data_IF_583378199884
#
_entry.id   IF_583378199884
#
_cell.length_a   1.000
_cell.length_b   1.000
_cell.length_c   1.000
_cell.angle_alpha   90.00
_cell.angle_beta   90.00
_cell.angle_gamma   90.00
#
_symmetry.space_group_name_H-M   'P 1'
#
loop_
_entity.id
_entity.type
_entity.pdbx_description
1 polymer ?
#
# COMPACT_ATOMS: atom_id res chain seq x y z
N UNK A 1 -3.63 5.70 0.24
CA UNK A 1 -2.40 4.97 0.99
C UNK A 1 -1.43 5.93 1.96
N UNK A 2 -1.60 5.16 2.93
CA UNK A 2 -0.88 6.25 4.15
C UNK A 2 0.82 6.03 3.77
N UNK A 3 1.57 6.60 4.05
CA UNK A 3 2.99 5.62 4.59
C UNK A 3 2.85 5.57 6.12
N UNK A 4 3.76 4.72 6.15
CA UNK A 4 3.72 3.79 7.90
C UNK A 4 5.27 3.72 8.36
N UNK A 5 5.51 4.02 9.40
CA UNK A 5 7.09 3.52 9.46
C UNK A 5 6.94 1.98 9.41
N UNK A 6 7.24 0.97 8.84
CA UNK A 6 7.69 0.01 8.71
C UNK A 6 7.90 -1.06 10.36
N UNK A 7 7.79 -1.68 11.15
CA UNK A 7 8.24 -2.40 12.14
C UNK A 7 9.60 -3.21 11.85
N UNK A 8 10.19 -3.26 12.82
CA UNK A 8 11.81 -3.47 12.97
C UNK A 8 11.68 -5.35 12.01
N UNK A 9 12.46 -5.80 11.60
CA UNK A 9 12.77 -7.03 10.92
C UNK A 9 13.23 -8.10 13.00
N UNK A 10 12.83 -8.52 13.04
CA UNK A 10 13.15 -9.19 14.63
C UNK A 10 13.99 -9.85 14.56
N UNK A 11 15.38 -9.62 15.13
CA UNK A 11 16.77 -10.67 15.42
C UNK A 11 16.67 -11.64 14.40
N UNK A 12 16.22 -12.87 14.84
CA UNK A 12 16.68 -13.85 14.69
C UNK A 12 16.23 -14.55 13.05
N UNK A 13 15.84 -12.96 12.43
CA UNK A 13 14.90 -13.05 11.13
C UNK A 13 16.16 -13.28 9.85
N UNK A 14 16.96 -12.19 10.02
CA UNK A 14 18.13 -12.32 9.28
C UNK A 14 18.66 -13.89 9.07
N UNK A 15 19.28 -14.29 10.00
CA UNK A 15 19.43 -15.65 10.03
C UNK A 15 18.79 -16.76 8.88
N UNK A 16 17.49 -16.50 9.47
CA UNK A 16 16.56 -17.76 9.01
C UNK A 16 16.35 -17.31 7.50
N UNK A 17 16.17 -16.07 7.11
CA UNK A 17 15.97 -14.99 5.62
C UNK A 17 17.01 -16.24 4.46
N UNK A 18 18.61 -15.70 5.64
CA UNK A 18 19.56 -16.25 4.68
C UNK A 18 19.60 -17.33 4.62
N UNK A 19 19.71 -18.56 5.29
CA UNK A 19 19.64 -20.15 5.01
C UNK A 19 18.53 -20.37 4.12
N UNK A 20 17.14 -19.95 3.96
CA UNK A 20 16.72 -20.15 2.73
C UNK A 20 16.73 -19.30 1.77
N UNK A 21 17.60 -17.94 1.49
CA UNK A 21 18.11 -18.03 0.48
C UNK A 21 18.99 -18.22 -0.04
N UNK A 22 20.06 -19.11 0.80
CA UNK A 22 21.19 -20.12 0.20
C UNK A 22 20.69 -20.94 -0.55
N UNK A 23 19.33 -21.67 0.02
CA UNK A 23 18.88 -23.11 -0.44
C UNK A 23 18.27 -22.64 -2.50
N UNK A 24 17.59 -21.63 -2.22
CA UNK A 24 17.18 -20.88 -3.64
C UNK A 24 18.08 -20.91 -4.30
N UNK A 25 19.54 -20.24 -4.03
CA UNK A 25 20.70 -19.92 -4.90
C UNK A 25 21.28 -21.41 -5.20
N UNK A 26 20.99 -22.56 -4.91
CA UNK A 26 21.12 -23.76 -5.69
C UNK A 26 20.59 -23.89 -6.68
N UNK A 27 18.90 -23.84 -5.99
CA UNK A 27 17.66 -23.71 -6.93
C UNK A 27 18.08 -23.09 -8.76
N UNK A 28 18.29 -21.79 -7.84
CA UNK A 28 18.12 -20.86 -9.26
C UNK A 28 19.71 -21.40 -9.85
N UNK A 29 20.77 -21.64 -9.75
CA UNK A 29 21.69 -22.19 -10.50
C UNK A 29 21.41 -23.26 -11.48
N UNK A 30 20.41 -24.16 -11.36
CA UNK A 30 19.60 -25.21 -12.04
C UNK A 30 18.71 -24.89 -13.06
N UNK A 31 17.69 -23.86 -12.77
CA UNK A 31 16.57 -23.61 -13.17
C UNK A 31 15.88 -22.39 -12.95
N UNK A 32 14.87 -21.65 -13.46
CA UNK A 32 14.14 -20.79 -13.01
C UNK A 32 12.82 -21.40 -11.72
N UNK A 33 13.11 -20.38 -10.70
CA UNK A 33 12.88 -20.60 -9.63
C UNK A 33 11.03 -21.10 -9.56
N UNK A 34 10.44 -22.25 -9.12
CA UNK A 34 9.09 -22.03 -9.34
C UNK A 34 8.71 -21.61 -7.73
N UNK A 35 7.13 -21.38 -7.85
CA UNK A 35 6.40 -20.91 -6.40
C UNK A 35 6.51 -21.93 -5.29
N UNK A 36 6.53 -23.42 -5.52
CA UNK A 36 6.69 -24.37 -4.40
C UNK A 36 8.46 -24.33 -4.01
N UNK A 37 9.37 -23.15 -4.74
CA UNK A 37 10.90 -23.62 -4.53
C UNK A 37 11.21 -22.29 -3.32
N UNK A 38 9.95 -21.81 -2.94
CA UNK A 38 9.61 -20.46 -2.00
C UNK A 38 9.04 -21.01 -0.40
N UNK A 39 9.55 -21.57 0.52
CA UNK A 39 9.52 -21.24 2.04
C UNK A 39 8.86 -20.39 2.44
N UNK A 40 7.43 -20.60 2.99
CA UNK A 40 5.99 -19.60 3.82
C UNK A 40 6.69 -18.89 4.69
N UNK A 41 8.16 -18.40 4.75
CA UNK A 41 9.07 -18.39 6.17
C UNK A 41 7.84 -16.82 6.92
N UNK A 42 7.70 -16.20 6.14
CA UNK A 42 6.50 -14.94 6.61
C UNK A 42 5.01 -15.34 7.49
N UNK A 43 4.86 -16.76 7.28
CA UNK A 43 3.66 -17.36 8.14
C UNK A 43 3.40 -16.77 9.62
N UNK A 44 5.00 -16.79 9.99
CA UNK A 44 5.41 -16.92 11.80
C UNK A 44 5.62 -15.37 12.08
N UNK A 45 5.65 -14.39 11.04
CA UNK A 45 6.01 -13.05 11.29
C UNK A 45 4.75 -12.58 10.65
N UNK A 46 3.57 -12.99 10.61
CA UNK A 46 2.73 -11.94 9.31
C UNK A 46 1.55 -10.79 10.24
N UNK A 47 1.23 -11.51 11.62
CA UNK A 47 0.86 -10.83 12.71
C UNK A 47 1.76 -9.62 13.48
N UNK A 48 2.76 -9.28 12.86
CA UNK A 48 3.75 -8.19 13.33
C UNK A 48 4.16 -7.38 12.24
N UNK A 49 3.61 -7.31 10.83
CA UNK A 49 4.14 -6.91 9.74
C UNK A 49 3.14 -5.60 9.31
N UNK A 50 2.30 -5.14 10.39
CA UNK A 50 1.60 -4.23 10.30
C UNK A 50 0.00 -4.17 10.86
N UNK A 51 -0.63 -3.17 10.42
CA UNK A 51 -1.94 -2.91 11.43
C UNK A 51 -3.24 -4.23 10.22
N UNK A 52 -4.13 -4.22 10.97
CA UNK A 52 -5.14 -4.82 10.28
C UNK A 52 -5.79 -4.51 9.33
N UNK A 53 -5.35 -4.08 8.19
CA UNK A 53 -5.44 -3.52 6.83
C UNK A 53 -4.76 -4.12 6.03
N UNK A 54 -5.15 -3.49 4.78
CA UNK A 54 -4.29 -3.76 3.55
C UNK A 54 -3.41 -2.77 3.60
N UNK A 55 -2.09 -2.89 3.20
CA UNK A 55 -1.27 -1.51 3.10
C UNK A 55 -1.58 -0.70 1.85
N UNK A 56 -1.81 -1.03 0.92
CA UNK A 56 -2.33 -0.74 -0.73
C UNK A 56 -3.48 0.33 -0.39
N UNK A 57 -4.81 -0.61 -0.30
CA UNK A 57 -6.27 0.05 0.13
C UNK A 57 -6.71 0.62 1.32
N UNK A 58 -6.10 0.11 2.29
CA UNK A 58 -6.12 0.03 3.31
C UNK A 58 -7.43 0.56 4.52
N UNK A 59 -8.14 -0.92 3.37
CA UNK A 59 -9.51 -1.08 4.28
C UNK A 59 -9.36 -1.99 5.22
N UNK A 60 -9.52 -2.21 6.43
CA UNK A 60 -9.68 -2.86 7.73
C UNK A 60 -9.84 -4.36 6.68
N UNK A 61 -9.09 -5.47 7.70
CA UNK A 61 -9.20 -6.53 7.22
C UNK A 61 -9.05 -7.53 8.57
N UNK A 62 -9.82 -9.08 8.11
CA UNK A 62 -9.34 -9.87 9.22
C UNK A 62 -7.99 -10.30 9.20
N UNK A 63 -7.13 -10.55 10.07
CA UNK A 63 -5.58 -10.43 9.40
C UNK A 63 -5.36 -11.98 9.53
N UNK A 64 -6.08 -13.25 9.84
CA UNK A 64 -5.88 -14.30 9.25
C UNK A 64 -6.56 -14.78 8.12
N UNK A 65 -7.89 -14.10 7.60
CA UNK A 65 -8.28 -14.81 6.77
C UNK A 65 -8.48 -13.63 5.43
N UNK A 66 -8.23 -12.57 5.45
CA UNK A 66 -8.53 -11.52 4.48
C UNK A 66 -7.26 -10.87 3.94
N UNK A 67 -6.24 -11.07 4.72
CA UNK A 67 -4.82 -10.41 4.88
C UNK A 67 -3.70 -11.52 4.19
N UNK A 68 -2.72 -11.28 3.39
CA UNK A 68 -1.81 -12.09 2.92
C UNK A 68 -0.71 -11.36 2.99
N UNK A 69 0.58 -12.27 2.97
CA UNK A 69 1.31 -11.29 2.99
C UNK A 69 2.08 -10.93 1.42
N UNK A 70 2.04 -9.96 1.03
CA UNK A 70 2.68 -9.59 -0.66
C UNK A 70 4.31 -9.29 -0.87
N UNK A 71 4.71 -9.81 -1.44
CA UNK A 71 5.83 -9.40 -2.15
C UNK A 71 5.96 -8.12 -2.68
N UNK A 72 6.75 -7.26 -2.05
CA UNK A 72 6.24 -5.88 -3.20
C UNK A 72 7.05 -5.97 -4.80
N UNK A 73 8.13 -6.67 -4.51
CA UNK A 73 8.97 -6.98 -5.63
C UNK A 73 9.00 -8.45 -6.09
N UNK A 74 7.83 -8.75 -6.64
CA UNK A 74 7.60 -9.84 -7.35
C UNK A 74 8.22 -10.88 -7.45
N UNK A 75 8.94 -12.43 -6.94
CA UNK A 75 9.78 -13.51 -6.78
C UNK A 75 9.91 -14.24 -7.86
N UNK A 76 9.07 -14.42 -8.39
CA UNK A 76 9.27 -15.86 -9.54
C UNK A 76 9.03 -14.93 -10.99
N UNK A 77 8.23 -14.23 -11.45
CA UNK A 77 7.76 -13.46 -12.50
C UNK A 77 7.42 -11.89 -12.31
N UNK A 78 7.91 -11.32 -13.83
CA UNK A 78 7.61 -10.01 -13.96
C UNK A 78 6.32 -9.26 -14.82
N UNK A 79 5.38 -8.96 -14.24
CA UNK A 79 4.20 -8.50 -15.57
C UNK A 79 4.38 -6.92 -16.40
N UNK A 80 3.75 -6.49 -16.98
CA UNK A 80 3.43 -5.37 -17.49
C UNK A 80 1.84 -5.39 -18.22
N UNK A 81 1.40 -4.18 -18.28
CA UNK A 81 0.12 -4.18 -18.81
C UNK A 81 0.54 -4.43 -20.40
N UNK A 82 -0.52 -5.64 -21.11
CA UNK A 82 -0.91 -5.58 -21.74
C UNK A 82 -1.57 -4.09 -23.02
N UNK A 83 -2.12 -2.84 -22.27
CA UNK A 83 -2.83 -1.81 -22.54
C UNK A 83 -3.02 -1.01 -21.07
N UNK A 84 -2.76 -0.26 -20.75
CA UNK A 84 -2.97 0.83 -19.97
C UNK A 84 -4.10 0.97 -19.53
N UNK A 85 -4.24 0.75 -17.73
CA UNK A 85 -5.54 0.58 -17.73
C UNK A 85 -5.99 2.32 -17.84
N UNK A 86 -7.27 2.67 -17.73
CA UNK A 86 -8.01 4.06 -17.02
C UNK A 86 -7.72 4.15 -15.68
N UNK A 87 -7.72 5.41 -15.04
CA UNK A 87 -7.40 5.14 -13.61
C UNK A 87 -8.23 4.90 -12.51
N UNK A 88 -9.95 4.76 -13.07
CA UNK A 88 -11.26 4.44 -12.62
C UNK A 88 -11.55 3.04 -13.13
N UNK A 89 -10.61 2.19 -13.45
CA UNK A 89 -10.77 0.67 -13.63
C UNK A 89 -11.46 -0.10 -12.70
N UNK A 90 -12.35 -0.66 -12.77
CA UNK A 90 -13.11 -1.10 -12.02
C UNK A 90 -13.07 -3.04 -11.84
N UNK A 91 -12.09 -3.77 -12.96
CA UNK A 91 -11.80 -4.66 -13.14
C UNK A 91 -9.95 -5.02 -13.43
N UNK A 92 -9.19 -5.57 -13.09
CA UNK A 92 -7.85 -6.03 -13.39
C UNK A 92 -7.61 -5.94 -14.85
N UNK A 93 -6.53 -5.36 -15.43
CA UNK A 93 -6.23 -5.49 -17.21
C UNK A 93 -5.49 -6.61 -17.14
N UNK A 94 -5.60 -7.10 -18.63
CA UNK A 94 -4.62 -8.50 -18.98
C UNK A 94 -2.96 -7.78 -18.61
N UNK A 95 -2.37 -8.87 -17.75
CA UNK A 95 -0.90 -8.45 -18.03
C UNK A 95 -0.19 -9.19 -18.72
N UNK A 96 1.12 -9.06 -19.63
CA UNK A 96 1.96 -10.12 -20.08
C UNK A 96 3.06 -10.42 -19.42
N UNK A 97 3.61 -11.18 -19.28
CA UNK A 97 5.17 -11.37 -18.71
C UNK A 97 6.19 -10.32 -19.47
N UNK A 98 7.11 -9.99 -18.52
CA UNK A 98 8.07 -9.31 -19.03
C UNK A 98 9.75 -10.02 -18.90
N UNK A 99 9.75 -10.69 -17.59
CA UNK A 99 11.13 -11.85 -17.46
C UNK A 99 10.88 -12.49 -16.07
N UNK A 100 11.94 -13.37 -15.33
CA UNK A 100 11.99 -13.67 -14.29
C UNK A 100 11.50 -12.60 -13.28
N UNK A 101 11.59 -12.63 -11.98
CA UNK A 101 11.19 -12.02 -10.82
C UNK A 101 12.52 -12.27 -9.76
N UNK A 102 12.14 -10.74 -9.15
CA UNK A 102 13.50 -10.83 -7.88
C UNK A 102 13.83 -11.64 -6.61
N UNK A 103 13.75 -12.75 -7.21
CA UNK A 103 13.85 -14.03 -6.61
C UNK A 103 14.68 -13.67 -5.18
N UNK A 104 16.09 -12.86 -5.29
CA UNK A 104 16.55 -12.94 -4.24
C UNK A 104 16.17 -11.99 -3.16
N UNK A 105 15.36 -11.12 -3.07
CA UNK A 105 14.53 -10.44 -2.49
C UNK A 105 13.19 -11.15 -1.42
N UNK A 106 13.06 -12.22 -2.11
CA UNK A 106 11.96 -12.96 -1.28
C UNK A 106 11.81 -13.62 0.35
N UNK A 107 12.69 -13.36 0.63
CA UNK A 107 13.45 -13.49 2.16
C UNK A 107 14.41 -11.72 2.80
N UNK A 108 13.35 -10.43 2.05
CA UNK A 108 13.86 -9.25 2.23
C UNK A 108 12.96 -8.91 3.36
N UNK A 109 12.92 -8.99 4.69
CA UNK A 109 11.95 -8.14 5.50
C UNK A 109 11.19 -6.67 4.52
N UNK A 110 11.99 -5.75 4.02
CA UNK A 110 11.32 -4.68 3.62
C UNK A 110 10.63 -5.37 2.21
N UNK A 111 10.40 -5.98 1.77
CA UNK A 111 9.74 -6.64 0.58
C UNK A 111 8.52 -7.14 0.93
N UNK A 112 8.12 -7.06 1.79
CA UNK A 112 7.04 -7.81 3.10
C UNK A 112 5.97 -6.79 3.46
N UNK A 113 5.03 -7.04 2.71
CA UNK A 113 3.45 -6.09 3.23
C UNK A 113 2.64 -7.06 3.13
N UNK A 114 1.51 -6.26 4.37
CA UNK A 114 0.42 -6.75 4.52
C UNK A 114 -0.74 -6.01 3.46
N UNK A 115 -1.16 -7.18 2.76
CA UNK A 115 -2.20 -6.70 1.12
C UNK A 115 -3.54 -7.87 1.62
N UNK A 116 -4.45 -7.16 1.00
CA UNK A 116 -5.96 -8.11 0.81
C UNK A 116 -6.11 -8.82 -0.54
N UNK A 117 -6.47 -10.19 -0.84
CA UNK A 117 -6.46 -10.95 -1.70
C UNK A 117 -6.94 -9.85 -3.29
N UNK A 118 -7.48 -9.19 -2.86
CA UNK A 118 -7.82 -8.34 -4.05
C UNK A 118 -6.36 -7.60 -4.83
N UNK A 119 -6.36 -6.37 -3.89
CA UNK A 119 -4.80 -6.02 -4.33
C UNK A 119 -3.57 -6.82 -4.28
N UNK A 120 -3.07 -7.87 -4.06
CA UNK A 120 -2.25 -8.56 -3.99
C UNK A 120 -2.81 -9.37 -5.23
N UNK A 121 -3.71 -10.54 -5.06
CA UNK A 121 -3.49 -11.42 -6.14
C UNK A 121 -4.81 -11.31 -7.46
N UNK A 122 -5.48 -10.29 -7.36
CA UNK A 122 -5.99 -9.79 -8.17
C UNK A 122 -5.78 -8.75 -9.91
N UNK A 123 -5.19 -7.82 -8.85
CA UNK A 123 -4.91 -6.10 -9.41
C UNK A 123 -3.18 -6.52 -9.82
N UNK A 124 -2.41 -6.34 -8.71
CA UNK A 124 -0.79 -6.37 -8.50
C UNK A 124 -0.71 -7.66 -9.23
N UNK A 125 -1.15 -8.61 -8.51
CA UNK A 125 0.00 -10.09 -9.15
C UNK A 125 1.39 -10.05 -8.94
N UNK A 126 1.94 -9.92 -10.66
CA UNK A 126 3.25 -10.04 -11.02
C UNK A 126 3.75 -8.78 -11.34
N UNK A 127 2.96 -7.70 -11.65
CA UNK A 127 3.16 -6.33 -12.44
C UNK A 127 3.72 -5.60 -11.24
N UNK A 128 5.13 -5.25 -11.62
CA UNK A 128 6.06 -4.30 -11.08
C UNK A 128 6.56 -3.05 -12.05
N UNK A 129 5.64 -1.90 -12.27
CA UNK A 129 6.26 -0.89 -13.04
C UNK A 129 7.09 -0.12 -12.33
N UNK A 130 8.15 0.31 -13.64
CA UNK A 130 9.29 0.79 -13.27
C UNK A 130 9.55 2.24 -13.49
N UNK A 131 10.13 3.32 -13.40
CA UNK A 131 10.59 4.57 -14.27
C UNK A 131 11.52 3.93 -15.40
N UNK A 132 11.47 4.30 -16.64
CA UNK A 132 12.55 3.68 -17.90
C UNK A 132 12.12 2.18 -17.86
N UNK A 133 13.22 1.52 -18.79
CA UNK A 133 13.40 -0.02 -18.88
C UNK A 133 14.01 -0.84 -17.64
N UNK A 134 13.46 -2.05 -17.74
CA UNK A 134 13.86 -3.02 -16.70
C UNK A 134 15.21 -3.54 -17.31
N UNK A 135 16.17 -3.31 -16.36
CA UNK A 135 17.75 -3.74 -17.03
C UNK A 135 17.43 -5.35 -16.47
N UNK A 136 18.76 -6.00 -17.17
CA UNK A 136 18.52 -7.75 -16.70
C UNK A 136 18.18 -8.19 -15.76
N UNK A 137 17.67 -8.82 -15.01
CA UNK A 137 17.64 -9.41 -13.70
C UNK A 137 18.78 -9.95 -13.02
N UNK A 138 19.35 -8.71 -12.73
CA UNK A 138 20.48 -9.32 -11.42
C UNK A 138 20.53 -8.87 -10.38
N UNK A 139 20.78 -9.82 -9.41
CA UNK A 139 20.86 -9.27 -7.66
C UNK A 139 21.73 -8.01 -7.72
N UNK A 140 21.22 -7.17 -6.72
CA UNK A 140 21.71 -5.76 -6.37
C UNK A 140 21.53 -4.67 -7.68
N UNK A 141 21.15 -5.03 -8.74
CA UNK A 141 20.46 -3.86 -9.90
C UNK A 141 19.66 -3.33 -9.38
N UNK A 142 18.63 -4.19 -8.42
CA UNK A 142 17.13 -3.54 -8.36
C UNK A 142 17.36 -2.09 -7.08
N UNK A 143 18.79 -2.01 -6.72
CA UNK A 143 19.08 -0.74 -6.41
C UNK A 143 19.62 0.71 -6.89
N UNK A 144 19.50 0.27 -8.25
CA UNK A 144 19.72 1.60 -8.99
C UNK A 144 18.00 1.88 -10.14
N UNK A 145 17.30 1.13 -9.78
CA UNK A 145 15.57 1.11 -10.40
C UNK A 145 15.02 1.88 -9.52
N UNK A 146 13.92 2.55 -10.09
CA UNK A 146 13.22 3.19 -9.71
C UNK A 146 11.46 3.16 -9.90
N UNK A 147 11.27 2.40 -8.43
CA UNK A 147 9.68 1.72 -8.64
C UNK A 147 8.56 2.81 -8.77
N UNK A 148 8.10 3.17 -9.62
CA UNK A 148 6.55 3.77 -9.80
C UNK A 148 5.41 3.21 -9.00
N UNK A 149 5.53 1.93 -8.16
CA UNK A 149 4.94 1.58 -7.44
C UNK A 149 5.20 1.85 -5.99
N UNK A 150 4.39 2.88 -5.25
CA UNK A 150 4.21 3.29 -3.91
C UNK A 150 4.81 2.32 -3.05
N UNK A 151 5.76 2.12 -2.03
CA UNK A 151 5.81 1.27 -1.22
C UNK A 151 5.11 1.80 0.67
N UNK A 152 4.28 1.19 1.06
CA UNK A 152 3.48 1.63 2.13
C UNK A 152 4.41 2.06 3.58
N UNK A 153 5.88 1.15 3.41
CA UNK A 153 6.78 1.44 4.55
C UNK A 153 8.27 2.47 4.28
N UNK A 154 7.80 2.95 2.93
CA UNK A 154 8.98 3.97 2.40
C UNK A 154 8.05 5.74 3.07
N UNK A 155 9.10 6.12 3.14
CA UNK A 155 8.52 7.84 3.85
C UNK A 155 7.75 8.44 2.45
N UNK A 156 6.95 8.89 2.81
CA UNK A 156 6.41 9.88 1.98
C UNK A 156 5.29 10.29 2.18
N UNK A 157 4.76 11.88 1.90
CA UNK A 157 3.64 12.05 2.22
C UNK A 157 2.07 11.67 1.25
N UNK A 158 1.59 11.69 1.38
CA UNK A 158 0.24 10.75 1.02
C UNK A 158 -0.35 11.96 0.18
N UNK A 159 -0.69 13.52 0.89
CA UNK A 159 -0.84 14.62 0.11
C UNK A 159 -0.56 14.97 -1.22
N UNK A 160 1.27 15.02 -1.04
CA UNK A 160 2.03 14.61 -2.05
C UNK A 160 1.27 14.37 -3.42
N UNK A 161 0.99 13.42 -3.13
CA UNK A 161 0.53 12.00 -4.22
C UNK A 161 -0.42 11.47 -4.86
N UNK A 162 -1.86 11.83 -3.89
CA UNK A 162 -2.81 11.46 -4.32
C UNK A 162 -3.87 12.61 -3.45
N UNK A 163 -4.71 12.84 -4.29
CA UNK A 163 -5.88 13.72 -3.84
C UNK A 163 -7.33 12.77 -3.60
N UNK A 164 -8.56 13.31 -3.11
CA UNK A 164 -9.73 12.44 -3.30
C UNK A 164 -10.60 13.55 -3.61
N UNK A 165 -11.62 12.95 -4.31
CA UNK A 165 -12.85 13.40 -4.60
C UNK A 165 -14.18 13.33 -3.33
N UNK A 166 -14.83 13.94 -3.29
CA UNK A 166 -16.40 13.73 -2.52
C UNK A 166 -17.08 12.68 -2.97
N UNK A 167 -16.53 12.27 -3.96
CA UNK A 167 -17.20 11.20 -4.89
C UNK A 167 -16.62 9.70 -4.24
N UNK A 168 -15.51 9.46 -3.56
CA UNK A 168 -14.36 8.86 -3.13
C UNK A 168 -13.15 8.37 -4.19
N UNK A 169 -13.16 8.88 -5.03
CA UNK A 169 -12.29 8.66 -6.10
C UNK A 169 -10.89 9.12 -5.50
N UNK A 170 -9.54 8.37 -6.12
CA UNK A 170 -8.66 8.82 -5.45
C UNK A 170 -8.25 9.39 -6.81
N UNK A 171 -7.25 10.01 -7.11
CA UNK A 171 -6.63 11.08 -8.18
C UNK A 171 -4.86 11.24 -7.77
N UNK A 172 -4.56 10.70 -8.90
CA UNK A 172 -2.73 11.13 -8.99
C UNK A 172 -2.56 12.39 -8.61
N UNK A 173 -1.39 12.77 -8.25
CA UNK A 173 -0.70 14.09 -8.56
C UNK A 173 0.44 13.87 -8.83
N UNK A 174 0.93 12.55 -8.91
CA UNK A 174 2.00 12.31 -9.59
C UNK A 174 2.26 11.23 -10.37
N UNK A 175 3.47 10.36 -11.53
CA UNK A 175 3.35 9.12 -11.73
C UNK A 175 3.47 7.90 -11.21
N UNK A 176 3.99 8.31 -9.55
CA UNK A 176 4.01 7.34 -8.56
C UNK A 176 3.02 6.98 -8.18
N UNK A 177 2.19 7.78 -8.05
CA UNK A 177 0.37 7.66 -7.61
C UNK A 177 -0.64 6.81 -8.37
N UNK A 178 -0.51 7.51 -10.16
CA UNK A 178 -1.01 6.75 -11.31
C UNK A 178 -0.32 5.43 -11.50
N UNK A 179 0.59 4.80 -11.05
CA UNK A 179 0.77 3.53 -11.37
C UNK A 179 0.25 2.94 -10.31
N UNK A 180 0.44 3.55 -9.16
CA UNK A 180 0.27 2.94 -7.94
C UNK A 180 -1.45 2.74 -7.92
N UNK A 181 -2.21 3.83 -7.84
CA UNK A 181 -3.98 3.51 -8.28
C UNK A 181 -4.35 2.53 -9.43
N UNK A 182 -3.71 2.50 -10.34
CA UNK A 182 -4.00 1.19 -11.34
C UNK A 182 -3.41 -0.17 -11.12
N UNK A 183 -1.94 -0.46 -10.71
CA UNK A 183 -1.47 -1.32 -10.06
C UNK A 183 -2.40 -2.15 -9.30
N UNK A 184 -3.00 -1.07 -8.01
CA UNK A 184 -3.98 -2.00 -7.03
C UNK A 184 -5.31 -1.86 -6.85
N UNK A 185 -5.62 -1.34 -7.57
CA UNK A 185 -7.08 -0.52 -8.49
C UNK A 185 -7.73 -0.21 -7.04
N UNK A 186 -7.13 1.03 -6.65
CA UNK A 186 -7.64 1.82 -5.97
C UNK A 186 -8.87 2.38 -5.79
N UNK A 187 -9.06 2.16 -7.37
CA UNK A 187 -11.03 3.43 -7.94
C UNK A 187 -12.15 1.83 -7.86
N UNK A 188 -11.46 0.83 -7.75
CA UNK A 188 -12.59 -0.61 -7.81
C UNK A 188 -14.10 -0.19 -7.04
N UNK A 189 -14.93 -0.51 -7.79
CA UNK A 189 -16.10 0.25 -7.16
C UNK A 189 -16.54 0.37 -5.97
N UNK A 190 -15.96 -1.10 -4.88
CA UNK A 190 -16.11 -1.07 -3.40
C UNK A 190 -15.92 -0.22 -2.70
N UNK A 191 -14.06 -0.18 -2.93
CA UNK A 191 -13.40 0.98 -2.65
C UNK A 191 -13.89 2.18 -2.30
N UNK A 192 -14.37 2.59 -4.15
CA UNK A 192 -14.71 4.36 -4.27
C UNK A 192 -15.88 4.36 -2.78
N UNK A 193 -17.02 3.57 -2.92
CA UNK A 193 -18.54 3.50 -2.09
C UNK A 193 -17.63 3.80 -0.66
N UNK A 194 -17.04 2.93 0.04
CA UNK A 194 -16.23 2.85 0.96
C UNK A 194 -15.16 4.01 1.39
N UNK A 195 -14.84 4.71 0.53
CA UNK A 195 -13.95 6.06 0.86
C UNK A 195 -15.35 7.67 0.99
N UNK A 196 -16.22 7.25 -0.01
CA UNK A 196 -17.55 8.48 -0.12
C UNK A 196 -18.09 8.89 1.02
N UNK A 197 -18.49 7.53 1.75
CA UNK A 197 -18.74 7.13 3.18
C UNK A 197 -18.37 8.26 4.12
N UNK A 198 -16.91 7.64 4.24
CA UNK A 198 -16.35 8.22 5.18
C UNK A 198 -15.48 9.64 5.11
N UNK A 199 -15.58 9.88 3.25
CA UNK A 199 -15.15 11.27 3.30
C UNK A 199 -16.34 12.24 3.55
N UNK A 200 -17.46 12.02 3.49
CA UNK A 200 -18.88 12.69 3.93
C UNK A 200 -18.68 12.60 5.17
N UNK A 201 -17.86 11.42 6.15
CA UNK A 201 -17.94 11.82 7.42
C UNK A 201 -16.91 12.66 8.16
N UNK A 202 -16.14 12.60 7.60
CA UNK A 202 -14.34 13.36 7.57
C UNK A 202 -15.25 14.79 7.65
N UNK A 203 -15.69 15.54 6.13
CA UNK A 203 -16.21 16.34 5.80
C UNK A 203 -16.72 17.26 6.97
N UNK A 204 -17.96 16.64 7.42
CA UNK A 204 -19.24 16.78 8.45
C UNK A 204 -18.68 17.32 9.79
N UNK A 205 -17.24 16.21 10.24
CA UNK A 205 -16.49 16.68 11.40
C UNK A 205 -15.63 18.12 10.92
N UNK A 206 -15.15 18.23 9.72
CA UNK A 206 -14.06 19.39 9.88
C UNK A 206 -15.26 20.59 10.01
N UNK A 207 -16.31 20.81 9.15
CA UNK A 207 -17.53 21.76 9.28
C UNK A 207 -18.08 21.85 10.74
N UNK A 208 -18.37 20.91 11.62
CA UNK A 208 -18.35 20.91 13.35
C UNK A 208 -17.03 21.44 13.86
N UNK A 209 -16.09 21.12 13.68
CA UNK A 209 -14.80 21.93 14.19
C UNK A 209 -14.62 23.40 14.02
N UNK A 210 -14.85 23.84 12.29
CA UNK A 210 -14.74 25.30 12.17
C UNK A 210 -16.02 26.05 13.05
N UNK A 211 -17.15 25.53 13.29
CA UNK A 211 -17.93 25.52 13.91
C UNK A 211 -17.81 26.31 15.56
N UNK A 212 -17.29 25.15 15.46
CA UNK A 212 -17.07 25.04 17.41
C UNK A 212 -15.88 26.18 17.74
N UNK A 213 -15.14 25.90 16.86
CA UNK A 213 -13.59 27.13 16.73
C UNK A 213 -14.54 28.81 16.66
N UNK A 214 -14.69 29.12 15.67
CA UNK A 214 -16.00 30.17 15.62
C UNK A 214 -16.69 31.22 16.20
N UNK A 215 -17.66 29.51 17.30
CA UNK A 215 -18.89 30.17 18.47
C UNK A 215 -17.70 29.79 19.31
N UNK A 216 -16.74 29.44 19.91
CA UNK A 216 -15.85 29.42 20.80
C UNK A 216 -16.16 27.91 22.18
N UNK A 217 -16.74 27.45 20.85
CA UNK A 217 -17.69 25.91 21.82
C UNK A 217 -16.78 25.01 22.47
N UNK A 218 -16.03 24.79 23.53
CA UNK A 218 -15.36 24.16 23.82
C UNK A 218 -15.38 22.51 24.07
N UNK A 219 -16.55 22.19 24.62
CA UNK A 219 -17.26 20.76 24.29
C UNK A 219 -17.37 20.13 23.13
N UNK A 220 -17.58 20.94 21.75
CA UNK A 220 -17.91 20.45 20.86
C UNK A 220 -16.04 20.28 19.87
N UNK A 221 -15.22 21.53 20.19
CA UNK A 221 -14.67 21.25 19.67
C UNK A 221 -13.92 20.40 20.28
N UNK A 222 -13.79 19.77 21.72
CA UNK A 222 -12.49 18.63 22.07
C UNK A 222 -13.23 17.60 21.39
N UNK A 223 -14.57 17.18 21.38
CA UNK A 223 -15.08 15.68 20.62
C UNK A 223 -14.77 15.97 19.41
N UNK A 224 -14.99 16.71 18.60
CA UNK A 224 -15.40 16.86 17.46
C UNK A 224 -13.58 16.54 16.89
N UNK A 225 -12.17 17.03 17.87
CA UNK A 225 -11.12 16.80 17.27
C UNK A 225 -11.15 15.03 17.67
N UNK A 226 -11.28 14.82 18.95
CA UNK A 226 -11.33 13.44 19.36
C UNK A 226 -11.66 12.70 18.04
N UNK A 227 -13.08 12.90 17.47
CA UNK A 227 -13.04 11.85 16.46
C UNK A 227 -12.57 11.99 15.01
N UNK A 228 -12.03 13.19 14.46
CA UNK A 228 -11.32 13.68 13.70
C UNK A 228 -9.39 12.82 14.15
N UNK A 229 -9.14 12.90 14.86
CA UNK A 229 -8.10 12.59 15.66
C UNK A 229 -8.18 10.90 15.56
N UNK A 230 -9.04 10.36 15.51
CA UNK A 230 -9.85 8.64 15.48
C UNK A 230 -9.65 8.58 13.81
N UNK A 231 -9.91 9.26 13.15
CA UNK A 231 -10.19 9.06 11.80
C UNK A 231 -8.68 9.35 10.71
N UNK A 232 -7.95 10.05 11.21
CA UNK A 232 -6.29 10.23 10.56
C UNK A 232 -5.64 9.50 11.50
N UNK A 233 -5.89 8.47 12.23
CA UNK A 233 -4.93 7.62 12.65
C UNK A 233 -4.32 7.11 12.43
N UNK A 234 -3.13 6.28 12.15
CA UNK A 234 -2.87 5.01 11.19
C UNK A 234 -3.28 3.83 11.04
N UNK A 235 -3.84 3.53 12.03
CA UNK A 235 -5.19 2.16 11.98
C UNK A 235 -6.45 2.42 11.47
N UNK A 236 -6.54 4.00 11.08
CA UNK A 236 -7.75 4.32 10.63
C UNK A 236 -8.33 3.48 9.10
N UNK A 237 -9.09 3.51 8.84
CA UNK A 237 -9.85 3.04 7.29
C UNK A 237 -9.46 3.67 6.37
N UNK A 238 -9.27 3.87 5.33
CA UNK A 238 -8.36 5.38 4.63
C UNK A 238 -8.22 6.81 5.20
N UNK A 239 -7.10 6.23 6.03
CA UNK A 239 -6.44 7.55 6.79
C UNK A 239 -5.96 8.34 5.86
N UNK A 240 -5.19 8.06 4.94
CA UNK A 240 -4.42 8.93 3.76
C UNK A 240 -6.07 9.96 3.34
N UNK A 241 -6.67 9.68 3.55
CA UNK A 241 -8.14 10.41 2.67
C UNK A 241 -8.25 11.39 4.06
N UNK A 242 -8.29 10.71 5.21
CA UNK A 242 -9.09 11.25 6.20
C UNK A 242 -8.21 12.55 6.29
N UNK A 243 -6.53 12.42 6.21
CA UNK A 243 -5.74 13.11 6.67
C UNK A 243 -5.73 14.26 5.64
N UNK A 244 -6.14 14.07 4.67
CA UNK A 244 -6.21 15.20 3.34
C UNK A 244 -7.19 16.25 3.35
N UNK A 245 -8.59 15.29 4.07
CA UNK A 245 -9.64 16.39 4.35
C UNK A 245 -9.59 17.00 5.19
N UNK A 246 -8.96 17.37 6.45
CA UNK A 246 -8.58 17.48 7.44
C UNK A 246 -7.53 18.59 7.24
N UNK A 247 -6.79 18.32 6.16
CA UNK A 247 -5.45 19.10 5.78
C UNK A 247 -6.25 20.38 4.78
N UNK A 248 -7.13 20.01 3.39
CA UNK A 248 -7.39 20.77 3.08
C UNK A 248 -8.92 21.39 3.29
N UNK A 249 -9.63 21.08 4.12
CA UNK A 249 -10.60 21.93 4.95
C UNK A 249 -10.12 22.46 5.93
N UNK A 250 -9.43 22.48 7.07
CA UNK A 250 -9.27 22.77 8.29
C UNK A 250 -7.97 23.67 7.98
N UNK A 251 -6.99 23.59 6.88
CA UNK A 251 -5.27 24.22 6.98
C UNK A 251 -4.86 23.72 8.26
N UNK A 252 -5.11 22.55 9.15
CA UNK A 252 -4.71 22.13 9.75
C UNK A 252 -3.60 20.81 9.62
N UNK A 253 -2.60 20.99 10.00
CA UNK A 253 -1.57 19.90 10.38
C UNK A 253 -2.38 18.57 10.82
N UNK A 254 -2.61 17.35 10.42
CA UNK A 254 -3.41 16.50 11.18
C UNK A 254 -2.95 15.85 12.24
N UNK A 255 -1.31 16.13 12.37
CA UNK A 255 -0.57 15.96 13.64
C UNK A 255 -1.18 17.21 14.94
N UNK A 256 -1.30 18.00 14.44
CA UNK A 256 -1.44 19.09 15.59
C UNK A 256 -2.93 18.75 16.32
N UNK A 257 -3.70 17.45 15.86
CA UNK A 257 -5.17 17.17 16.00
C UNK A 257 -5.24 15.73 17.21
#
# INVERSE_FOLDING_TARGET
>A
MISYVGPPAPPEFGKRALAELQKLRSTVALRAPAESDFRSLWAEYKSILGPPKCGFCERPRDLKFELDVEHYRPKTLVTRWRAEPPIDATEPPTQVPIGPGYWWTAYAWSNWLLACSACNRLWKRNLFPLEGARIAPTEGVEASEQPLLLHPFEAFDSAEHFGWTPGGLVEPLTARARATIQTCGLNRTELVKARQTLYKRAQRLTVRMKEGLRFGRSDEIQRTGQELAESVAAEAPFAAMARWVVQDELSLDWQDL
#
